data_IF_772442550092
#
_entry.id   IF_772442550092
#
_cell.length_a   1.000
_cell.length_b   1.000
_cell.length_c   1.000
_cell.angle_alpha   90.00
_cell.angle_beta   90.00
_cell.angle_gamma   90.00
#
_symmetry.space_group_name_H-M   'P 1'
#
loop_
_entity.id
_entity.type
_entity.pdbx_description
1 polymer ?
#
# COMPACT_ATOMS: atom_id res chain seq x y z
N UNK A 1 36.15 27.35 10.27
CA UNK A 1 35.08 28.21 11.46
C UNK A 1 33.92 28.77 10.74
N UNK A 2 33.41 28.35 9.60
CA UNK A 2 32.85 29.05 8.97
C UNK A 2 31.39 27.72 9.36
N UNK A 3 31.76 26.70 9.58
CA UNK A 3 30.66 25.68 10.24
C UNK A 3 29.86 25.60 11.09
N UNK A 4 30.77 26.36 12.88
CA UNK A 4 29.76 26.50 13.52
C UNK A 4 28.97 27.83 13.71
N UNK A 5 29.09 28.82 12.26
CA UNK A 5 28.03 30.69 12.42
C UNK A 5 26.70 30.00 12.20
N UNK A 6 26.57 28.91 11.50
CA UNK A 6 25.39 28.44 11.22
C UNK A 6 24.41 27.64 12.25
N UNK A 7 25.59 26.82 13.03
CA UNK A 7 25.23 26.19 14.30
C UNK A 7 24.70 27.68 15.33
N UNK A 8 25.56 28.58 15.53
CA UNK A 8 25.06 29.57 16.93
C UNK A 8 23.98 30.87 16.52
N UNK A 9 23.98 30.79 14.72
CA UNK A 9 22.38 31.22 14.35
C UNK A 9 21.33 30.92 14.86
N UNK A 10 21.47 29.65 14.49
CA UNK A 10 19.67 28.60 15.26
C UNK A 10 20.13 28.24 16.67
N UNK A 11 20.98 28.48 17.04
CA UNK A 11 20.99 28.32 18.74
C UNK A 11 20.64 29.81 19.42
N UNK A 12 21.18 30.46 18.74
CA UNK A 12 20.89 32.02 19.40
C UNK A 12 19.26 32.33 19.28
N UNK A 13 18.37 31.90 18.31
CA UNK A 13 16.97 31.99 17.39
C UNK A 13 16.15 30.99 18.32
N UNK A 14 16.58 29.85 18.69
CA UNK A 14 15.88 28.57 19.58
C UNK A 14 16.10 29.48 20.77
N UNK A 15 16.87 29.89 21.73
CA UNK A 15 16.83 30.66 22.80
C UNK A 15 16.42 32.11 22.99
N UNK A 16 16.15 32.70 22.16
CA UNK A 16 15.29 33.76 21.61
C UNK A 16 14.04 33.97 21.06
N UNK A 17 13.46 32.73 21.02
CA UNK A 17 12.04 32.41 20.29
C UNK A 17 10.56 32.85 21.46
N UNK A 18 10.20 33.27 21.24
CA UNK A 18 8.95 33.31 22.14
C UNK A 18 7.65 31.87 21.58
N UNK A 19 6.65 32.19 22.39
CA UNK A 19 5.41 31.33 22.01
C UNK A 19 4.90 31.54 20.68
N UNK A 20 4.53 32.71 21.02
CA UNK A 20 3.94 34.00 19.60
C UNK A 20 4.86 33.70 18.65
N UNK A 21 5.51 33.48 18.19
CA UNK A 21 6.42 33.67 16.65
C UNK A 21 6.07 32.33 16.14
N UNK A 22 6.00 32.97 14.49
CA UNK A 22 5.09 32.48 13.63
C UNK A 22 6.30 31.35 13.26
N UNK A 23 7.49 31.96 13.21
CA UNK A 23 9.11 31.00 12.73
C UNK A 23 9.51 30.53 13.53
N UNK A 24 8.99 29.71 14.55
CA UNK A 24 9.45 28.78 15.37
C UNK A 24 10.51 27.43 15.55
N UNK A 25 11.64 27.08 15.76
CA UNK A 25 11.84 26.39 15.60
C UNK A 25 11.73 25.09 16.43
N UNK A 26 11.03 23.89 16.20
CA UNK A 26 10.82 22.64 17.05
C UNK A 26 11.98 21.86 17.39
N UNK A 27 13.26 21.80 16.36
CA UNK A 27 14.15 20.81 16.45
C UNK A 27 15.22 21.13 15.81
N UNK A 28 15.60 21.21 16.73
CA UNK A 28 17.66 21.70 16.34
C UNK A 28 18.33 20.78 15.19
N UNK A 29 18.08 19.47 15.78
CA UNK A 29 18.48 18.64 14.21
C UNK A 29 17.88 18.77 12.82
N UNK A 30 16.41 19.28 12.87
CA UNK A 30 16.11 19.38 11.88
C UNK A 30 14.92 21.34 11.98
N UNK A 31 15.78 22.17 11.55
CA UNK A 31 15.33 23.33 11.97
C UNK A 31 14.14 23.69 11.09
N UNK A 32 14.01 22.65 10.02
CA UNK A 32 12.56 22.72 8.73
C UNK A 32 11.72 21.29 9.26
N UNK A 33 11.51 21.18 10.81
CA UNK A 33 10.58 20.63 11.40
C UNK A 33 9.01 21.51 11.74
N UNK A 34 8.17 21.00 10.94
CA UNK A 34 6.57 22.11 11.13
C UNK A 34 6.17 21.18 12.48
N UNK A 35 5.22 21.75 12.90
CA UNK A 35 4.26 22.07 14.17
C UNK A 35 3.16 21.62 13.59
N UNK A 36 2.01 20.54 13.07
CA UNK A 36 1.02 20.29 12.85
C UNK A 36 -0.31 20.59 13.80
N UNK A 37 -0.98 21.14 13.71
CA UNK A 37 -1.99 21.32 15.11
C UNK A 37 -3.21 20.32 14.01
N UNK A 38 -3.63 19.52 15.06
CA UNK A 38 -4.46 17.92 14.82
C UNK A 38 -5.65 18.50 15.69
N UNK A 39 -6.18 19.06 16.48
CA UNK A 39 -7.07 19.34 17.10
C UNK A 39 -7.65 18.01 17.69
N UNK A 40 -6.97 17.39 18.19
CA UNK A 40 -7.41 15.68 18.79
C UNK A 40 -7.33 15.85 20.63
N UNK A 41 -7.90 15.75 21.44
CA UNK A 41 -8.17 16.22 22.53
C UNK A 41 -6.87 15.81 23.20
N UNK A 42 -6.07 14.52 23.08
CA UNK A 42 -4.90 13.68 23.35
C UNK A 42 -3.70 13.97 22.64
N UNK A 43 -3.60 14.20 21.23
CA UNK A 43 -2.60 14.49 20.67
C UNK A 43 -2.64 16.23 19.80
N UNK A 44 -2.36 16.51 20.47
CA UNK A 44 -2.71 18.47 20.05
C UNK A 44 -2.04 18.86 18.56
N UNK A 45 -0.92 18.53 18.81
CA UNK A 45 0.37 18.53 17.68
C UNK A 45 0.89 17.38 17.41
N UNK A 46 1.07 17.30 15.78
CA UNK A 46 2.71 16.58 15.57
C UNK A 46 3.26 17.83 14.62
N UNK A 47 4.77 16.63 15.32
CA UNK A 47 5.95 17.44 14.61
C UNK A 47 6.66 16.42 13.20
N UNK A 48 6.98 17.24 11.95
CA UNK A 48 7.51 16.80 10.94
C UNK A 48 6.54 17.27 9.91
N UNK A 49 7.09 16.68 8.77
CA UNK A 49 6.38 17.42 7.42
C UNK A 49 5.09 16.84 6.53
N UNK A 50 4.08 17.17 6.40
CA UNK A 50 3.17 16.43 5.97
C UNK A 50 3.42 15.76 4.53
N UNK A 51 3.31 14.28 4.60
CA UNK A 51 3.22 13.12 3.90
C UNK A 51 1.89 13.31 3.07
N UNK A 52 1.89 13.07 1.43
CA UNK A 52 0.62 12.36 0.97
C UNK A 52 0.94 11.74 -0.39
N UNK A 53 0.27 10.49 -0.19
CA UNK A 53 0.69 9.06 -0.99
C UNK A 53 -0.81 9.05 -1.62
N UNK A 54 -0.43 8.29 -2.95
CA UNK A 54 -1.28 7.38 -3.88
C UNK A 54 -1.44 6.01 -3.62
N UNK A 55 -2.44 5.26 -3.96
CA UNK A 55 -2.35 3.99 -3.95
C UNK A 55 -3.29 3.43 -5.31
N UNK A 56 -2.98 2.14 -5.43
CA UNK A 56 -3.88 1.51 -6.35
C UNK A 56 -5.28 0.92 -5.61
N UNK A 57 -6.50 1.19 -6.74
CA UNK A 57 -7.39 0.97 -5.84
C UNK A 57 -8.10 -0.15 -5.14
N UNK A 58 -6.96 -1.23 -5.97
CA UNK A 58 -7.29 -2.97 -5.88
C UNK A 58 -6.76 -3.49 -5.15
N UNK A 59 -5.18 -3.18 -5.00
CA UNK A 59 -3.93 -4.31 -4.63
C UNK A 59 -3.32 -3.07 -3.48
N UNK A 60 -3.75 -1.48 -3.37
CA UNK A 60 -3.19 -0.72 -2.25
C UNK A 60 -1.47 -0.64 -2.70
N UNK A 61 -0.89 -0.94 -3.62
CA UNK A 61 0.22 -0.40 -3.77
C UNK A 61 0.23 0.75 -4.64
N UNK A 62 1.42 1.85 -3.57
CA UNK A 62 1.79 2.52 -3.34
C UNK A 62 2.48 3.40 -4.81
N UNK A 63 1.58 4.78 -5.80
CA UNK A 63 2.56 4.86 -7.24
C UNK A 63 2.73 6.22 -6.96
N UNK A 64 2.34 6.89 -5.74
CA UNK A 64 3.26 8.28 -5.72
C UNK A 64 3.12 8.67 -3.41
N UNK A 65 4.62 9.13 -3.57
CA UNK A 65 4.68 9.65 -2.37
C UNK A 65 5.42 10.75 -2.08
N UNK A 66 5.01 11.74 -1.23
CA UNK A 66 5.26 12.94 -1.47
C UNK A 66 5.90 13.71 0.02
N UNK A 67 6.75 14.15 0.56
CA UNK A 67 6.92 14.89 1.39
C UNK A 67 6.59 16.47 0.90
N UNK A 68 6.15 17.33 2.14
CA UNK A 68 5.49 18.74 1.78
C UNK A 68 6.40 19.25 3.00
N UNK A 69 6.78 20.49 2.61
CA UNK A 69 7.48 21.37 3.40
C UNK A 69 6.59 21.98 4.05
N UNK A 70 6.19 21.95 5.39
CA UNK A 70 5.08 22.69 6.47
C UNK A 70 3.99 21.63 6.52
N UNK A 71 2.74 22.61 6.25
CA UNK A 71 1.36 21.29 6.21
C UNK A 71 0.71 22.23 5.62
N UNK A 72 0.74 22.20 3.77
CA UNK A 72 0.16 22.65 2.99
C UNK A 72 -1.58 22.09 3.34
N UNK A 73 -2.51 23.15 2.66
CA UNK A 73 -3.56 22.57 2.66
C UNK A 73 -4.17 21.09 1.55
N UNK A 74 -4.97 20.76 2.18
CA UNK A 74 -4.72 18.77 1.41
C UNK A 74 -5.43 19.01 -0.30
N UNK A 75 -5.94 19.97 -0.95
CA UNK A 75 -6.20 20.50 -1.75
C UNK A 75 -4.93 20.83 -2.90
N UNK A 76 -4.00 21.29 -2.02
CA UNK A 76 -2.70 21.60 -2.66
C UNK A 76 -1.77 20.52 -3.10
N UNK A 77 -2.23 19.72 -2.12
CA UNK A 77 -1.09 18.38 -2.56
C UNK A 77 -1.70 17.35 -3.02
N UNK A 78 -2.63 17.34 -3.71
CA UNK A 78 -3.27 16.42 -5.36
C UNK A 78 -2.37 16.52 -6.47
N UNK A 79 -2.23 17.83 -6.56
CA UNK A 79 -1.57 18.12 -8.41
C UNK A 79 -0.08 17.82 -7.89
N UNK A 80 0.95 17.73 -7.38
CA UNK A 80 1.90 17.10 -7.36
C UNK A 80 2.34 15.70 -6.62
N UNK A 81 1.61 15.12 -6.46
CA UNK A 81 0.95 13.44 -6.74
C UNK A 81 0.68 12.70 -8.21
N UNK A 82 -0.01 13.84 -8.34
CA UNK A 82 -0.56 13.28 -9.67
C UNK A 82 0.45 13.14 -10.52
N UNK A 83 1.72 14.70 -10.66
CA UNK A 83 2.81 14.52 -11.52
C UNK A 83 4.00 13.50 -10.76
N UNK A 84 3.88 13.49 -9.78
CA UNK A 84 5.01 12.24 -9.73
C UNK A 84 4.57 11.05 -10.02
N UNK A 85 3.37 11.11 -10.15
CA UNK A 85 2.22 9.37 -10.29
C UNK A 85 2.75 9.19 -11.93
N UNK A 86 2.74 10.54 -12.53
CA UNK A 86 2.86 10.69 -14.53
C UNK A 86 4.24 10.44 -14.40
N UNK A 87 5.08 11.17 -13.83
CA UNK A 87 6.77 11.22 -13.79
C UNK A 87 7.35 8.90 -13.55
N UNK A 88 6.51 8.63 -13.02
CA UNK A 88 7.01 7.52 -11.89
C UNK A 88 6.90 6.53 -13.31
N UNK A 89 5.55 6.44 -13.50
CA UNK A 89 5.13 5.29 -14.10
C UNK A 89 4.03 5.23 -15.25
N UNK A 90 4.61 6.35 -15.85
CA UNK A 90 3.73 7.02 -16.85
C UNK A 90 2.06 6.73 -17.30
N UNK A 91 1.32 7.45 -15.99
CA UNK A 91 0.15 7.23 -15.86
C UNK A 91 -0.45 7.88 -15.29
N UNK A 92 -1.84 8.49 -15.85
CA UNK A 92 -2.76 9.43 -15.65
C UNK A 92 -4.42 9.23 -15.20
N UNK A 93 -4.66 8.81 -14.06
CA UNK A 93 -5.83 8.29 -13.50
C UNK A 93 -7.26 8.48 -13.94
N UNK A 94 -8.04 8.22 -14.46
CA UNK A 94 -9.26 8.92 -15.28
C UNK A 94 -10.27 9.31 -13.55
N UNK A 95 -9.98 8.73 -12.40
CA UNK A 95 -10.93 8.97 -11.16
C UNK A 95 -9.34 8.81 -9.96
N UNK A 96 -9.61 9.74 -8.79
CA UNK A 96 -8.54 9.63 -7.47
C UNK A 96 -10.03 9.60 -6.36
N UNK A 97 -10.20 8.78 -5.49
CA UNK A 97 -10.35 8.98 -4.31
C UNK A 97 -10.03 9.50 -3.11
N UNK A 98 -10.30 10.97 -3.26
CA UNK A 98 -9.37 11.55 -1.99
C UNK A 98 -10.40 12.09 -0.59
N UNK A 99 -9.26 12.21 0.03
CA UNK A 99 -10.39 12.73 1.37
C UNK A 99 -10.82 14.02 1.55
N UNK A 100 -11.60 14.15 2.63
CA UNK A 100 -13.10 15.15 2.28
C UNK A 100 -11.61 16.82 2.60
N UNK A 101 -10.69 16.89 3.06
CA UNK A 101 -9.65 18.00 3.00
C UNK A 101 -9.87 18.70 1.62
N UNK A 102 -9.38 17.26 0.69
CA UNK A 102 -9.82 18.12 -0.88
C UNK A 102 -10.86 18.46 -1.60
N UNK A 103 -12.18 18.75 -0.76
CA UNK A 103 -13.24 19.42 -1.51
C UNK A 103 -12.94 20.71 -2.17
N UNK A 104 -13.34 20.92 -3.23
CA UNK A 104 -13.38 22.22 -3.23
C UNK A 104 -12.46 21.72 -5.32
N UNK A 105 -11.53 21.19 -5.26
CA UNK A 105 -11.23 20.62 -6.67
C UNK A 105 -12.28 18.96 -7.50
N UNK A 106 -12.87 19.55 -8.45
CA UNK A 106 -13.91 18.47 -8.82
C UNK A 106 -12.82 17.50 -9.90
N UNK A 107 -12.02 18.38 -10.43
CA UNK A 107 -11.18 17.78 -11.67
C UNK A 107 -9.75 18.71 -11.55
N UNK A 108 -8.82 17.91 -11.79
CA UNK A 108 -7.15 18.48 -11.65
C UNK A 108 -6.47 17.37 -13.55
N UNK A 109 -6.56 18.60 -14.18
CA UNK A 109 -5.50 17.77 -15.66
C UNK A 109 -6.81 16.94 -16.16
N UNK A 110 -6.67 15.59 -16.20
CA UNK A 110 -7.88 15.01 -17.16
C UNK A 110 -8.47 14.17 -15.71
N UNK A 111 -7.94 14.33 -14.28
CA UNK A 111 -8.81 13.56 -13.29
C UNK A 111 -9.64 13.93 -12.65
N UNK A 112 -10.46 13.07 -12.30
CA UNK A 112 -11.93 13.67 -11.64
C UNK A 112 -11.21 13.51 -10.26
N UNK A 113 -11.58 14.63 -9.16
CA UNK A 113 -11.49 13.87 -7.95
C UNK A 113 -13.04 13.62 -7.13
N UNK A 114 -12.67 12.55 -7.05
CA UNK A 114 -13.88 12.00 -5.96
C UNK A 114 -13.80 11.87 -4.35
N UNK A 115 -14.29 13.29 -3.76
CA UNK A 115 -14.54 13.02 -2.05
C UNK A 115 -15.50 12.51 -1.65
N UNK A 116 -15.39 10.95 -1.26
CA UNK A 116 -16.71 10.00 -1.12
C UNK A 116 -17.14 10.71 0.33
N UNK A 117 -18.40 10.89 0.76
CA UNK A 117 -19.30 11.04 1.76
C UNK A 117 -19.65 10.29 2.73
N UNK A 118 -19.55 9.85 3.66
CA UNK A 118 -19.64 8.69 4.81
C UNK A 118 -21.44 8.54 4.64
N UNK A 119 -22.27 9.01 4.24
CA UNK A 119 -23.80 8.79 4.23
C UNK A 119 -23.94 9.09 2.52
N UNK A 120 -24.72 8.13 1.86
CA UNK A 120 -25.35 8.32 1.04
C UNK A 120 -26.42 9.36 0.68
N UNK A 121 -26.65 9.54 0.03
CA UNK A 121 -28.20 11.04 -0.15
C UNK A 121 -29.47 9.96 -0.10
N UNK A 122 -30.37 10.66 0.59
CA UNK A 122 -31.78 9.84 0.59
C UNK A 122 -31.96 9.56 -1.24
N UNK A 123 -32.07 10.66 -1.82
CA UNK A 123 -32.14 10.51 -3.41
C UNK A 123 -31.26 9.37 -4.27
N UNK A 124 -30.25 9.12 -3.55
CA UNK A 124 -29.55 8.24 -4.72
C UNK A 124 -30.11 6.48 -4.87
N UNK A 125 -29.90 6.35 -5.80
CA UNK A 125 -29.90 5.29 -6.55
C UNK A 125 -29.55 3.66 -5.63
N UNK A 126 -29.90 2.38 -5.60
CA UNK A 126 -29.14 2.11 -4.76
C UNK A 126 -27.92 1.53 -5.57
N UNK A 127 -27.80 1.64 -6.87
CA UNK A 127 -26.49 1.50 -7.60
C UNK A 127 -25.72 2.44 -6.96
N UNK A 128 -25.88 3.58 -6.97
CA UNK A 128 -24.82 5.09 -6.52
C UNK A 128 -24.73 4.92 -5.07
N UNK A 129 -25.82 4.46 -4.36
CA UNK A 129 -25.37 3.97 -2.90
C UNK A 129 -24.18 2.87 -2.71
N UNK A 130 -24.06 1.96 -3.53
CA UNK A 130 -23.60 1.48 -3.63
C UNK A 130 -22.42 1.46 -3.47
N UNK A 131 -21.70 2.27 -5.00
CA UNK A 131 -21.01 2.70 -5.31
C UNK A 131 -20.16 3.77 -4.56
N UNK A 132 -21.04 4.62 -4.08
CA UNK A 132 -20.87 5.44 -2.79
C UNK A 132 -20.06 5.01 -1.55
N UNK A 133 -20.48 3.81 -1.07
CA UNK A 133 -19.97 3.13 0.54
C UNK A 133 -18.58 2.68 -0.32
N UNK A 134 -18.59 1.87 -1.46
CA UNK A 134 -17.15 0.99 -2.37
C UNK A 134 -16.27 1.96 -1.92
N UNK A 135 -16.42 3.37 -2.66
CA UNK A 135 -15.45 4.10 -2.63
C UNK A 135 -14.94 4.60 -1.46
N UNK A 136 -16.30 5.00 -0.65
CA UNK A 136 -15.81 5.10 1.18
C UNK A 136 -14.92 4.04 1.56
N UNK A 137 -15.40 3.01 1.46
CA UNK A 137 -14.40 1.41 2.25
C UNK A 137 -12.97 1.53 1.91
N UNK A 138 -12.96 2.22 0.34
CA UNK A 138 -11.22 2.02 0.24
C UNK A 138 -10.41 3.55 0.87
N UNK A 139 -11.10 4.51 0.54
CA UNK A 139 -10.59 5.62 1.62
C UNK A 139 -9.98 4.93 2.56
N UNK A 140 -10.77 4.69 3.42
CA UNK A 140 -10.58 4.02 4.78
C UNK A 140 -9.48 3.03 4.47
N UNK A 141 -9.46 2.40 3.70
CA UNK A 141 -8.31 0.92 3.97
C UNK A 141 -6.83 1.88 3.50
N UNK A 142 -7.15 3.12 2.83
CA UNK A 142 -5.65 4.35 3.01
C UNK A 142 -5.18 4.33 4.43
N UNK A 143 -5.94 4.55 5.26
CA UNK A 143 -5.35 4.59 6.78
C UNK A 143 -4.95 3.88 7.73
N UNK A 144 -5.16 2.84 7.31
CA UNK A 144 -4.66 1.39 7.49
C UNK A 144 -2.94 1.55 6.85
N UNK A 145 -3.44 1.88 5.33
CA UNK A 145 -1.51 1.42 4.66
C UNK A 145 -0.35 2.76 5.25
N UNK A 146 -1.02 3.94 5.99
CA UNK A 146 -0.20 5.23 6.58
C UNK A 146 -0.11 4.71 8.14
N UNK A 147 -0.70 3.87 8.58
CA UNK A 147 -0.73 3.07 9.71
C UNK A 147 0.13 2.36 9.98
N UNK A 148 0.58 1.08 8.93
CA UNK A 148 1.83 0.61 8.66
C UNK A 148 3.12 1.19 8.13
N UNK A 149 2.72 2.13 7.12
CA UNK A 149 4.40 2.81 6.98
C UNK A 149 4.68 3.78 8.06
N UNK A 150 3.77 4.31 8.78
CA UNK A 150 4.63 5.32 10.31
C UNK A 150 4.98 3.43 11.73
N UNK A 151 4.34 2.49 11.89
CA UNK A 151 4.74 1.86 12.52
C UNK A 151 6.29 1.43 12.15
N UNK A 152 5.91 -0.05 11.10
CA UNK A 152 6.14 -1.05 10.38
C UNK A 152 7.49 -0.82 9.67
N UNK A 153 7.19 0.40 8.99
CA UNK A 153 8.32 0.80 8.00
C UNK A 153 8.56 1.94 8.33
N UNK A 154 8.54 2.48 9.71
CA UNK A 154 9.09 3.45 10.48
C UNK A 154 9.59 5.23 9.50
N UNK A 155 7.74 5.37 8.84
CA UNK A 155 7.77 6.66 7.89
C UNK A 155 7.70 7.59 9.66
N UNK A 156 7.30 7.68 10.62
CA UNK A 156 6.99 7.97 12.02
C UNK A 156 8.07 8.29 12.36
N UNK A 157 9.41 8.08 12.31
CA UNK A 157 10.70 8.28 12.44
C UNK A 157 11.41 8.30 11.42
N UNK A 158 11.98 9.43 11.29
CA UNK A 158 12.97 9.59 10.46
C UNK A 158 14.50 10.32 11.37
N UNK A 159 15.30 9.10 11.04
CA UNK A 159 16.68 9.40 11.63
C UNK A 159 17.72 9.48 10.47
N UNK A 160 17.42 9.85 9.31
CA UNK A 160 18.14 10.94 7.94
C UNK A 160 18.51 11.94 8.07
N UNK A 161 19.60 12.41 7.60
CA UNK A 161 19.75 13.78 7.88
C UNK A 161 20.03 14.84 6.38
N UNK A 162 19.61 15.80 6.56
CA UNK A 162 19.56 16.98 5.47
C UNK A 162 18.57 17.16 5.29
N UNK A 163 18.04 18.13 4.24
CA UNK A 163 16.63 18.54 3.70
C UNK A 163 15.58 17.90 3.39
N UNK A 164 16.36 16.61 2.96
CA UNK A 164 15.51 15.34 1.91
C UNK A 164 15.04 14.74 1.98
N UNK A 165 15.68 14.68 3.68
CA UNK A 165 15.66 13.22 4.55
C UNK A 165 14.21 12.68 4.38
N UNK A 166 13.12 13.69 4.70
CA UNK A 166 11.65 13.39 4.88
C UNK A 166 11.47 12.56 4.05
N UNK A 167 11.49 13.38 2.73
CA UNK A 167 10.94 12.58 0.82
C UNK A 167 11.82 11.23 1.06
N UNK A 168 13.08 11.09 1.35
CA UNK A 168 14.03 9.63 1.36
C UNK A 168 13.43 8.66 2.16
N UNK A 169 13.22 9.06 3.50
CA UNK A 169 12.54 7.87 4.39
C UNK A 169 11.22 8.05 3.67
N UNK A 170 9.92 8.62 3.13
CA UNK A 170 9.24 8.63 2.68
C UNK A 170 9.05 7.33 1.61
N UNK A 171 10.11 7.81 0.63
CA UNK A 171 10.19 6.67 -0.07
C UNK A 171 10.72 5.43 0.50
N UNK A 172 11.60 5.02 1.02
CA UNK A 172 12.21 3.78 1.75
C UNK A 172 10.56 3.30 2.19
N UNK A 173 10.08 3.60 2.64
CA UNK A 173 8.77 3.04 3.60
C UNK A 173 7.88 2.81 2.07
N UNK A 174 7.34 3.39 1.48
CA UNK A 174 6.60 3.24 0.18
C UNK A 174 6.80 1.80 -0.60
N UNK A 175 8.53 2.00 -0.90
CA UNK A 175 9.50 1.08 -1.47
C UNK A 175 9.23 -0.67 -0.41
N UNK A 176 9.48 -0.34 0.70
CA UNK A 176 9.00 -1.33 2.11
C UNK A 176 7.87 -2.22 1.81
N UNK A 177 6.65 -1.19 1.74
CA UNK A 177 5.71 -1.73 1.39
C UNK A 177 5.01 -2.65 -0.01
N UNK A 178 5.38 -1.56 -1.06
CA UNK A 178 5.30 -2.42 -2.37
C UNK A 178 5.87 -3.49 -2.21
N UNK A 179 7.18 -3.89 -1.47
CA UNK A 179 8.08 -4.99 -1.60
C UNK A 179 7.14 -6.41 -1.10
N UNK A 180 6.87 -6.04 0.13
CA UNK A 180 5.73 -6.13 0.69
C UNK A 180 4.80 -7.14 -0.01
N UNK A 181 4.11 -6.31 -0.78
CA UNK A 181 2.86 -6.68 -1.20
C UNK A 181 3.40 -7.48 -2.44
N UNK A 182 4.43 -7.13 -3.07
CA UNK A 182 4.67 -7.99 -4.21
C UNK A 182 5.53 -9.48 -3.59
N UNK A 183 5.95 -9.50 -2.84
CA UNK A 183 6.49 -11.00 -1.99
C UNK A 183 5.14 -11.66 -1.75
N UNK A 184 3.90 -11.17 -0.96
CA UNK A 184 3.00 -11.62 -0.90
C UNK A 184 2.19 -12.32 -2.07
N UNK A 185 2.15 -11.54 -2.96
CA UNK A 185 1.91 -11.80 -4.39
C UNK A 185 2.39 -13.30 -4.98
N UNK A 186 3.87 -12.67 -4.97
CA UNK A 186 4.72 -14.23 -5.40
C UNK A 186 4.17 -15.02 -4.49
N UNK A 187 4.44 -15.17 -3.73
CA UNK A 187 4.10 -16.58 -2.58
C UNK A 187 2.90 -17.20 -2.84
N UNK A 188 1.92 -16.23 -3.13
CA UNK A 188 0.39 -17.02 -2.95
C UNK A 188 0.72 -17.71 -4.50
N UNK A 189 1.08 -17.26 -5.65
CA UNK A 189 1.33 -17.73 -7.35
C UNK A 189 2.47 -18.90 -7.31
N UNK A 190 3.08 -19.12 -6.62
CA UNK A 190 4.14 -20.00 -6.40
C UNK A 190 3.47 -21.58 -5.12
N UNK A 191 2.73 -21.45 -4.51
CA UNK A 191 1.61 -21.76 -4.07
C UNK A 191 0.72 -22.33 -4.79
N UNK A 192 0.46 -21.83 -5.68
CA UNK A 192 -0.67 -22.56 -6.46
C UNK A 192 -0.01 -23.18 -7.47
N UNK A 193 0.87 -22.82 -7.70
CA UNK A 193 2.03 -23.72 -8.96
C UNK A 193 2.25 -25.24 -8.51
N UNK A 194 3.28 -25.01 -7.04
CA UNK A 194 3.26 -26.18 -6.66
C UNK A 194 2.17 -27.20 -5.82
N UNK A 195 1.07 -26.65 -5.50
CA UNK A 195 -0.11 -26.97 -5.71
C UNK A 195 -0.97 -27.81 -7.05
N UNK A 196 -0.93 -27.45 -8.00
CA UNK A 196 -0.99 -27.94 -9.39
C UNK A 196 -0.28 -29.17 -9.63
N UNK A 197 0.97 -28.62 -9.57
CA UNK A 197 1.86 -29.85 -9.78
C UNK A 197 2.25 -31.48 -9.44
N UNK A 198 1.07 -30.82 -7.63
CA UNK A 198 1.28 -32.00 -6.66
C UNK A 198 -0.37 -32.85 -7.20
N UNK A 199 -1.01 -32.00 -7.50
CA UNK A 199 -1.94 -32.85 -7.75
C UNK A 199 -1.79 -33.58 -9.21
N UNK A 200 -1.32 -32.99 -10.10
CA UNK A 200 -0.66 -34.06 -11.43
C UNK A 200 0.28 -34.64 -11.07
N UNK A 201 1.10 -34.28 -10.31
CA UNK A 201 2.15 -35.89 -9.81
C UNK A 201 0.96 -37.14 -9.10
N UNK A 202 0.02 -36.70 -8.20
CA UNK A 202 -0.46 -37.41 -7.36
C UNK A 202 -1.84 -38.29 -8.55
N UNK A 203 -2.10 -37.69 -9.53
CA UNK A 203 -3.24 -38.25 -10.65
C UNK A 203 -2.79 -39.04 -11.44
N UNK A 204 -1.76 -38.62 -11.66
CA UNK A 204 -0.52 -39.60 -12.37
C UNK A 204 0.08 -41.16 -11.82
N UNK A 205 0.60 -40.82 -10.45
CA UNK A 205 0.64 -42.14 -9.92
C UNK A 205 -0.39 -43.32 -9.67
N UNK A 206 -1.89 -42.20 -9.41
CA UNK A 206 -3.13 -43.20 -9.09
C UNK A 206 -3.77 -43.91 -10.34
N UNK A 207 -3.29 -43.40 -11.47
CA UNK A 207 -3.77 -43.74 -12.62
C UNK A 207 -2.43 -44.65 -13.20
N UNK A 208 -1.16 -44.68 -12.60
CA UNK A 208 -0.61 -46.06 -12.80
C UNK A 208 -0.93 -46.87 -12.04
N UNK A 209 -1.18 -46.68 -10.65
CA UNK A 209 -1.77 -48.13 -9.87
C UNK A 209 -2.67 -48.29 -10.48
N UNK A 210 -3.46 -47.68 -11.14
CA UNK A 210 -5.19 -48.37 -11.38
C UNK A 210 -4.56 -49.09 -12.41
N UNK A 211 -4.00 -49.05 -13.73
CA UNK A 211 -3.54 -49.85 -14.92
C UNK A 211 -2.78 -50.97 -14.45
N UNK A 212 -2.01 -50.73 -13.59
CA UNK A 212 -1.08 -52.25 -12.69
C UNK A 212 -2.32 -53.17 -12.58
N UNK A 213 -2.67 -52.77 -11.55
CA UNK A 213 -4.07 -53.42 -11.02
C UNK A 213 -4.94 -53.72 -12.12
N UNK A 214 -5.15 -53.49 -12.74
CA UNK A 214 -6.35 -53.52 -14.29
C UNK A 214 -5.50 -54.94 -14.55
N UNK A 215 -4.04 -54.53 -15.38
CA UNK A 215 -3.28 -55.55 -15.98
C UNK A 215 -2.98 -56.92 -14.79
N UNK A 216 -2.78 -56.56 -13.67
CA UNK A 216 -2.78 -58.00 -13.02
C UNK A 216 -4.04 -58.97 -12.99
N UNK A 217 -5.11 -58.02 -12.75
CA UNK A 217 -6.48 -58.47 -12.82
C UNK A 217 -6.76 -59.84 -14.21
N UNK A 218 -6.17 -59.07 -15.08
CA UNK A 218 -6.78 -59.31 -17.07
C UNK A 218 -6.11 -60.42 -16.51
N UNK A 219 -4.51 -60.50 -16.26
CA UNK A 219 -3.83 -61.97 -16.62
C UNK A 219 -4.71 -62.72 -15.50
N UNK A 220 -4.89 -62.77 -14.25
CA UNK A 220 -5.34 -63.19 -13.45
C UNK A 220 -6.99 -64.16 -14.08
N UNK A 221 -7.44 -63.91 -14.55
CA UNK A 221 -8.75 -64.39 -15.13
C UNK A 221 -8.55 -65.12 -16.41
N UNK A 222 -7.26 -64.90 -17.47
CA UNK A 222 -6.62 -65.23 -18.26
C UNK A 222 -5.73 -67.32 -18.34
N UNK A 223 -5.50 -66.80 -17.18
CA UNK A 223 -4.90 -68.07 -16.43
C UNK A 223 -5.93 -68.97 -15.50
N UNK A 224 -7.09 -68.68 -15.60
CA UNK A 224 -8.06 -69.39 -15.30
C UNK A 224 -8.53 -70.43 -16.17
N UNK A 225 -8.77 -69.74 -17.63
CA UNK A 225 -9.57 -70.22 -18.89
C UNK A 225 -8.56 -71.52 -19.33
N UNK A 226 -7.17 -71.04 -19.02
CA UNK A 226 -5.90 -72.18 -19.75
C UNK A 226 -6.09 -73.64 -19.01
N UNK A 227 -6.47 -74.38 -18.11
CA UNK A 227 -6.79 -74.88 -17.01
C UNK A 227 -8.04 -76.45 -17.88
N UNK A 228 -7.09 -77.08 -18.77
CA UNK A 228 -7.93 -78.72 -19.28
C UNK A 228 -8.59 -79.35 -18.28
N UNK A 229 -9.92 -79.58 -18.68
CA UNK A 229 -10.38 -80.61 -17.57
C UNK A 229 -10.04 -81.92 -18.64
N UNK A 230 -8.91 -82.67 -18.15
CA UNK A 230 -8.78 -83.61 -18.29
C UNK A 230 -9.40 -84.54 -17.53
N UNK A 231 -10.38 -85.16 -18.28
CA UNK A 231 -11.01 -86.31 -17.71
C UNK A 231 -10.25 -87.73 -18.46
N UNK A 232 -9.68 -88.03 -17.54
CA UNK A 232 -9.15 -89.50 -18.36
C UNK A 232 -10.16 -90.79 -17.60
N UNK A 233 -10.44 -92.01 -18.33
CA UNK A 233 -11.25 -92.99 -17.88
C UNK A 233 -10.12 -93.98 -16.83
#
# INVERSE_FOLDING_TARGET
>A
MQDYHDDFKLYYKVLNQKKTDKDKIYSIHKPFTACIAKGKAHKQYEFGNKVGLTTTFKTLIITAIKSFDGNPHDSKTIEPLLEQMQKNIDYNPKELIYDRGGKGQKQIRNTKILTPDYRPLKRDTVHQKRVKRKNFRRRAAIEAVIGHLKTDFRMGQNYLHGKNSSQINAFLAATGWNLKKMMRKLKLELEKIFSNLFLKFLTKNLNSKYKLHKEQLIKFTTNKESKPQGFAF
#
